data_IF_528129105717
#
_entry.id   IF_528129105717
#
_cell.length_a   1.000
_cell.length_b   1.000
_cell.length_c   1.000
_cell.angle_alpha   90.00
_cell.angle_beta   90.00
_cell.angle_gamma   90.00
#
_symmetry.space_group_name_H-M   'P 1'
#
loop_
_entity.id
_entity.type
_entity.pdbx_description
1 polymer ?
#
# COMPACT_ATOMS: atom_id res chain seq x y z
N UNK A 1 3.01 0.52 -21.19
CA UNK A 1 2.39 -0.91 -21.44
C UNK A 1 0.63 -0.81 -20.24
N UNK A 2 -0.04 -0.22 -20.51
CA UNK A 2 -1.24 0.01 -19.73
C UNK A 2 -1.88 -1.43 -19.81
N UNK A 3 -1.93 -2.01 -18.63
CA UNK A 3 -2.57 -3.24 -18.67
C UNK A 3 -3.96 -3.29 -18.03
N UNK A 4 -5.18 -3.75 -18.98
CA UNK A 4 -6.22 -3.96 -18.37
C UNK A 4 -6.41 -5.31 -17.55
N UNK A 5 -6.26 -4.75 -16.46
CA UNK A 5 -6.55 -6.11 -15.27
C UNK A 5 -8.33 -6.02 -15.32
N UNK A 6 -8.99 -6.80 -15.94
CA UNK A 6 -10.57 -6.98 -15.72
C UNK A 6 -10.63 -7.01 -14.10
N UNK A 7 -10.75 -5.83 -13.67
CA UNK A 7 -10.97 -5.35 -12.06
C UNK A 7 -12.57 -5.42 -11.31
N UNK A 8 -12.69 -6.51 -10.86
CA UNK A 8 -13.56 -6.31 -9.90
C UNK A 8 -13.07 -6.26 -8.48
N UNK A 9 -13.49 -5.10 -8.51
CA UNK A 9 -12.51 -4.38 -7.30
C UNK A 9 -13.64 -3.26 -6.93
N UNK A 10 -13.07 -2.45 -5.95
CA UNK A 10 -13.47 -1.67 -5.20
C UNK A 10 -12.15 -0.28 -4.48
N UNK A 11 -13.36 0.88 -3.71
CA UNK A 11 -12.44 1.61 -2.93
C UNK A 11 -12.60 1.47 -1.77
N UNK A 12 -11.57 1.68 -0.84
CA UNK A 12 -11.92 1.60 0.93
C UNK A 12 -11.40 2.86 1.38
N UNK A 13 -11.75 2.87 2.48
CA UNK A 13 -11.34 4.09 3.23
C UNK A 13 -10.81 4.07 4.79
N UNK A 14 -9.62 3.72 4.47
CA UNK A 14 -8.53 3.89 5.82
C UNK A 14 -8.12 4.85 6.62
N UNK A 15 -9.30 4.84 7.86
CA UNK A 15 -9.41 5.93 8.79
C UNK A 15 -7.63 5.89 9.74
N UNK A 16 -7.53 4.67 9.73
CA UNK A 16 -6.18 4.55 10.71
C UNK A 16 -4.74 5.09 10.00
N UNK A 17 -4.80 5.26 8.43
CA UNK A 17 -4.13 5.99 7.79
C UNK A 17 -4.16 7.79 7.83
N UNK A 18 -4.46 8.25 8.50
CA UNK A 18 -4.57 9.41 8.20
C UNK A 18 -3.50 10.57 7.99
N UNK A 19 -4.02 11.99 7.27
CA UNK A 19 -3.38 12.84 7.63
C UNK A 19 -2.42 13.67 8.55
N UNK A 20 -3.06 13.09 9.85
CA UNK A 20 -2.10 13.78 11.17
C UNK A 20 -1.07 12.24 11.48
N UNK A 21 -1.13 11.17 11.24
CA UNK A 21 -0.39 10.26 11.04
C UNK A 21 0.72 10.67 10.49
N UNK A 22 0.94 10.86 8.47
CA UNK A 22 1.44 10.93 7.44
C UNK A 22 2.26 12.01 8.08
N UNK A 23 1.83 12.97 8.96
CA UNK A 23 2.68 14.20 9.21
C UNK A 23 3.29 14.35 10.83
N UNK A 24 2.76 13.41 11.75
CA UNK A 24 3.24 13.30 12.75
C UNK A 24 4.50 12.19 12.93
N UNK A 25 4.15 11.17 12.22
CA UNK A 25 4.93 10.20 12.04
C UNK A 25 4.91 9.76 10.78
N UNK A 26 5.60 9.48 10.14
CA UNK A 26 5.88 9.07 8.80
C UNK A 26 6.32 7.95 8.46
N UNK A 27 7.12 7.15 9.59
CA UNK A 27 7.59 6.32 9.67
C UNK A 27 6.41 4.86 10.26
N UNK A 28 5.91 5.35 11.18
CA UNK A 28 4.79 4.80 12.04
C UNK A 28 3.89 4.20 10.42
N UNK A 29 3.35 5.54 10.09
CA UNK A 29 2.51 5.59 8.06
C UNK A 29 2.85 4.46 7.74
N UNK A 30 4.16 4.53 7.22
CA UNK A 30 4.60 3.53 6.12
C UNK A 30 4.64 1.97 6.79
N UNK A 31 4.82 2.21 7.97
CA UNK A 31 4.82 0.45 8.18
C UNK A 31 3.25 0.50 8.49
N UNK A 32 2.78 1.01 8.95
CA UNK A 32 0.95 0.37 8.75
C UNK A 32 0.45 0.31 7.68
N UNK A 33 0.79 1.32 6.08
CA UNK A 33 0.70 0.75 5.30
C UNK A 33 1.04 -0.70 5.02
N UNK A 34 2.48 -0.84 5.14
CA UNK A 34 2.91 -2.22 5.19
C UNK A 34 2.08 -3.43 5.39
N UNK A 35 1.76 -3.16 6.56
CA UNK A 35 1.06 -3.98 7.58
C UNK A 35 -0.43 -4.60 6.73
N UNK A 36 -1.01 -3.43 6.62
CA UNK A 36 -2.32 -3.90 5.92
C UNK A 36 -2.18 -4.47 4.64
N UNK A 37 -1.55 -3.74 3.47
CA UNK A 37 -1.37 -4.44 2.35
C UNK A 37 -0.91 -5.97 2.62
N UNK A 38 -0.27 -6.48 3.78
CA UNK A 38 -0.15 -8.09 4.21
C UNK A 38 -1.76 -8.34 4.37
N UNK A 39 -2.17 -7.72 5.52
CA UNK A 39 -3.53 -7.96 5.50
C UNK A 39 -4.64 -8.39 4.02
N UNK A 40 -4.52 -7.40 2.90
CA UNK A 40 -5.07 -7.75 2.06
C UNK A 40 -4.66 -8.54 1.25
N UNK A 41 -3.49 -8.85 1.17
CA UNK A 41 -2.81 -10.07 0.82
C UNK A 41 -3.94 -11.92 1.21
N UNK A 42 -3.76 -11.45 2.00
CA UNK A 42 -4.43 -12.86 3.21
C UNK A 42 -5.96 -12.69 3.20
N UNK A 43 -6.59 -11.43 2.67
CA UNK A 43 -7.81 -11.57 2.27
C UNK A 43 -8.03 -11.63 0.84
N UNK A 44 -6.98 -12.26 0.09
CA UNK A 44 -7.27 -12.11 -1.43
C UNK A 44 -7.05 -11.35 -2.20
N UNK A 45 -6.92 -9.64 -1.70
CA UNK A 45 -6.79 -8.48 -2.30
C UNK A 45 -5.73 -8.00 -2.60
N UNK A 46 -5.52 -7.13 -3.57
CA UNK A 46 -4.33 -6.35 -4.00
C UNK A 46 -4.77 -4.72 -4.09
N UNK A 47 -4.28 -3.67 -2.92
CA UNK A 47 -4.11 -2.53 -3.47
C UNK A 47 -3.62 -2.22 -5.09
N UNK A 48 -4.47 -1.04 -5.51
CA UNK A 48 -4.00 -0.95 -7.02
C UNK A 48 -3.21 0.86 -6.61
N UNK A 49 -4.31 1.05 -5.87
CA UNK A 49 -3.52 2.77 -5.74
C UNK A 49 -3.81 3.35 -4.26
N UNK A 50 -3.25 3.76 -3.76
CA UNK A 50 -2.94 4.81 -2.53
C UNK A 50 -3.29 5.75 -2.57
N UNK A 51 -3.98 6.56 -2.59
CA UNK A 51 -4.67 8.20 -2.59
C UNK A 51 -3.66 9.08 -1.47
N UNK A 52 -3.42 9.98 -1.58
CA UNK A 52 -2.71 11.00 -0.67
C UNK A 52 -3.76 11.25 0.41
N UNK A 53 -3.20 10.58 1.23
CA UNK A 53 -4.02 10.74 3.11
C UNK A 53 -4.73 12.38 3.06
N UNK A 54 -6.20 11.78 4.02
CA UNK A 54 -6.42 13.24 4.08
C UNK A 54 -7.28 13.34 5.42
N UNK A 55 -7.80 13.76 6.31
CA UNK A 55 -8.57 14.32 7.54
C UNK A 55 -9.05 12.96 7.99
N UNK A 56 -9.89 12.64 6.64
CA UNK A 56 -10.98 11.30 6.55
C UNK A 56 -9.93 10.18 6.72
N UNK A 57 -8.75 9.98 6.41
CA UNK A 57 -7.90 8.63 6.41
C UNK A 57 -7.21 8.70 4.69
N UNK A 58 -7.36 7.46 4.44
CA UNK A 58 -6.06 7.17 3.08
C UNK A 58 -7.62 6.84 2.06
N UNK A 59 -8.03 6.67 1.28
CA UNK A 59 -8.69 5.90 -0.07
C UNK A 59 -7.75 4.94 -0.56
N UNK A 60 -7.52 4.08 -1.13
CA UNK A 60 -7.18 2.77 -1.71
C UNK A 60 -8.08 2.26 -2.48
N UNK A 61 -7.91 2.26 -4.09
CA UNK A 61 -8.47 1.17 -5.18
C UNK A 61 -7.83 0.16 -4.70
N UNK A 62 -8.89 -1.10 -4.90
CA UNK A 62 -8.01 -2.46 -4.91
C UNK A 62 -9.14 -3.15 -5.94
N UNK A 63 -7.98 -4.40 -6.45
CA UNK A 63 -8.48 -5.46 -7.07
C UNK A 63 -8.98 -6.64 -6.19
N UNK A 64 -9.61 -7.74 -6.76
CA UNK A 64 -9.39 -9.57 -5.75
C UNK A 64 -8.10 -9.84 -6.48
N UNK A 65 -7.96 -10.54 -6.43
CA UNK A 65 -7.00 -11.48 -6.32
C UNK A 65 -7.43 -13.00 -7.19
N UNK A 66 -7.54 -13.22 -8.28
CA UNK A 66 -8.30 -14.48 -8.75
C UNK A 66 -7.56 -15.42 -9.36
N UNK A 67 -6.40 -15.70 -9.37
CA UNK A 67 -5.51 -16.79 -9.13
C UNK A 67 -4.15 -16.62 -8.71
N UNK A 68 -3.51 -17.92 -8.81
CA UNK A 68 -2.32 -18.18 -7.72
C UNK A 68 -1.22 -16.95 -8.31
N UNK A 69 -1.07 -17.05 -9.90
CA UNK A 69 -0.14 -16.13 -10.25
C UNK A 69 -0.02 -14.75 -10.18
N UNK A 70 -1.27 -14.18 -9.76
CA UNK A 70 -1.56 -12.92 -9.62
C UNK A 70 -1.17 -12.33 -8.35
N UNK A 71 -1.52 -13.80 -7.46
CA UNK A 71 -1.26 -13.61 -6.02
C UNK A 71 0.40 -13.43 -5.71
N UNK A 72 1.19 -14.52 -6.53
CA UNK A 72 2.65 -14.32 -6.74
C UNK A 72 2.90 -12.69 -7.08
N UNK A 73 2.51 -12.44 -7.95
CA UNK A 73 3.06 -10.54 -8.25
C UNK A 73 2.40 -10.13 -7.50
N UNK A 74 1.41 -10.02 -6.30
CA UNK A 74 1.27 -9.20 -5.48
C UNK A 74 2.15 -9.75 -4.18
N UNK A 75 2.50 -10.30 -4.06
CA UNK A 75 3.94 -10.54 -3.01
C UNK A 75 5.01 -9.91 -3.63
N UNK A 76 5.31 -9.96 -4.73
CA UNK A 76 6.68 -9.25 -5.50
C UNK A 76 6.64 -7.98 -5.14
N UNK A 77 5.13 -7.12 -5.68
CA UNK A 77 4.89 -5.85 -6.12
C UNK A 77 4.62 -5.47 -4.30
N UNK A 78 4.91 -6.27 -3.50
CA UNK A 78 4.37 -5.59 -1.84
C UNK A 78 6.07 -5.59 -1.12
N UNK A 79 7.11 -7.03 -1.83
CA UNK A 79 8.59 -6.29 -1.30
C UNK A 79 8.86 -4.95 -2.14
N UNK A 80 8.69 -5.42 -3.15
CA UNK A 80 9.75 -3.90 -3.54
C UNK A 80 9.23 -2.92 -3.44
N UNK A 81 7.74 -2.60 -2.57
CA UNK A 81 7.19 -1.21 -1.76
C UNK A 81 7.97 -1.45 -0.40
N UNK A 82 8.10 -2.95 0.32
CA UNK A 82 9.15 -2.87 1.09
C UNK A 82 10.64 -2.18 0.99
N UNK A 83 10.98 -2.56 0.12
CA UNK A 83 12.60 -2.16 -0.69
C UNK A 83 12.43 -0.90 -0.95
N UNK A 84 11.72 -0.14 -1.42
CA UNK A 84 11.42 1.48 -1.87
C UNK A 84 11.90 2.15 -0.49
N UNK A 85 10.50 1.51 0.50
CA UNK A 85 10.48 2.37 1.94
C UNK A 85 11.93 2.52 2.46
N UNK A 86 12.41 1.44 2.62
CA UNK A 86 13.90 0.83 3.42
C UNK A 86 15.06 1.79 3.04
N UNK A 87 15.29 1.86 1.04
CA UNK A 87 15.94 2.63 0.69
C UNK A 87 16.02 4.94 0.88
N UNK A 88 14.35 4.83 0.86
CA UNK A 88 13.90 6.21 1.21
C UNK A 88 14.58 6.40 2.40
N UNK A 89 13.97 6.10 3.56
CA UNK A 89 14.47 5.54 5.10
C UNK A 89 15.79 6.21 5.40
N UNK A 90 16.50 5.40 4.33
CA UNK A 90 18.25 5.06 4.36
C UNK A 90 18.57 6.58 3.84
N UNK A 91 18.06 7.03 3.12
CA UNK A 91 18.33 8.37 2.03
C UNK A 91 18.03 9.63 2.94
N UNK A 92 16.88 9.13 4.12
CA UNK A 92 16.48 10.45 4.75
C UNK A 92 18.19 10.34 6.43
N UNK A 93 18.03 9.37 6.85
CA UNK A 93 19.36 9.47 7.44
C UNK A 93 20.76 9.47 7.25
N UNK A 94 21.07 9.56 6.02
CA UNK A 94 21.98 9.90 4.99
C UNK A 94 22.55 11.08 5.08
N UNK A 95 21.42 12.03 4.61
CA UNK A 95 21.38 13.27 4.55
C UNK A 95 21.30 14.60 5.94
N UNK A 96 21.68 13.73 7.08
CA UNK A 96 21.91 14.51 8.39
C UNK A 96 22.98 13.94 8.51
#
# INVERSE_FOLDING_TARGET
MDYELNLYGGSIKLQQLSKSLYRGDIKAFKVLQVYIWVEFLNEGIIPIKWYTPNEDGTLVDFAYINNIEEFKKAKERLKDHISRLQNEDIFFLANF
#
